data_IF_997288903112
#
_entry.id   IF_997288903112
#
_cell.length_a   1.000
_cell.length_b   1.000
_cell.length_c   1.000
_cell.angle_alpha   90.00
_cell.angle_beta   90.00
_cell.angle_gamma   90.00
#
_symmetry.space_group_name_H-M   'P 1'
#
loop_
_entity.id
_entity.type
_entity.pdbx_description
1 polymer ?
#
# COMPACT_ATOMS: atom_id res chain seq x y z
N UNK A 1 -7.74 -10.02 2.58
CA UNK A 1 -8.65 -10.02 1.18
C UNK A 1 -7.85 -8.87 0.46
N UNK A 2 -7.61 -9.58 -0.28
CA UNK A 2 -6.90 -8.58 -2.13
C UNK A 2 -7.89 -7.90 -2.10
N UNK A 3 -7.02 -6.00 -1.74
CA UNK A 3 -7.71 -4.90 -2.34
C UNK A 3 -7.19 -5.08 -4.14
N UNK A 4 -8.59 -5.35 -4.80
CA UNK A 4 -8.45 -5.09 -6.01
C UNK A 4 -8.15 -4.10 -6.75
N UNK A 5 -7.74 -4.29 -7.93
CA UNK A 5 -6.70 -3.38 -8.73
C UNK A 5 -7.44 -2.09 -8.68
N UNK A 6 -8.58 -1.93 -9.36
CA UNK A 6 -9.33 -0.48 -9.20
C UNK A 6 -9.21 0.18 -7.77
N UNK A 7 -9.16 -0.51 -7.02
CA UNK A 7 -8.94 0.53 -5.54
C UNK A 7 -7.69 1.05 -5.27
N UNK A 8 -6.93 0.30 -6.09
CA UNK A 8 -5.33 0.37 -6.07
C UNK A 8 -5.07 1.68 -6.75
N UNK A 9 -5.53 1.44 -7.83
CA UNK A 9 -5.41 2.58 -8.92
C UNK A 9 -6.14 3.97 -8.42
N UNK A 10 -7.38 3.73 -8.04
CA UNK A 10 -7.94 5.12 -7.30
C UNK A 10 -7.27 6.01 -6.31
N UNK A 11 -6.14 5.10 -5.42
CA UNK A 11 -5.07 6.00 -4.68
C UNK A 11 -3.88 6.39 -5.40
N UNK A 12 -4.01 6.70 -6.64
CA UNK A 12 -3.40 7.36 -7.19
C UNK A 12 -3.67 9.07 -7.51
N UNK A 13 -5.12 9.09 -7.40
CA UNK A 13 -5.79 9.89 -7.98
C UNK A 13 -6.28 10.29 -9.43
N UNK A 14 -6.99 11.08 -9.90
CA UNK A 14 -7.29 11.54 -11.37
C UNK A 14 -6.33 11.33 -12.69
N UNK A 15 -5.99 10.05 -12.98
CA UNK A 15 -5.22 10.02 -14.25
C UNK A 15 -6.20 9.66 -15.36
N UNK A 16 -5.19 10.65 -16.38
CA UNK A 16 -5.55 10.46 -17.80
C UNK A 16 -5.36 8.80 -18.25
N UNK A 17 -6.23 8.36 -19.09
CA UNK A 17 -6.46 7.13 -19.93
C UNK A 17 -5.19 6.50 -20.16
N UNK A 18 -4.40 7.68 -21.13
CA UNK A 18 -3.14 7.29 -21.43
C UNK A 18 -2.03 6.46 -20.37
N UNK A 19 -2.01 7.72 -19.10
CA UNK A 19 -1.69 7.39 -17.61
C UNK A 19 -2.12 5.88 -17.38
N UNK A 20 -3.21 6.10 -16.99
CA UNK A 20 -3.71 4.53 -16.53
C UNK A 20 -3.35 3.63 -17.23
N UNK A 21 -3.22 3.45 -18.57
CA UNK A 21 -3.04 1.89 -19.29
C UNK A 21 -1.91 1.79 -19.07
N UNK A 22 -0.77 2.89 -18.76
CA UNK A 22 0.27 2.72 -18.37
C UNK A 22 0.98 2.50 -17.27
N UNK A 23 -0.02 2.48 -16.09
CA UNK A 23 0.13 2.33 -14.85
C UNK A 23 -0.09 1.24 -14.17
N UNK A 24 -1.36 0.75 -15.01
CA UNK A 24 -2.12 -0.25 -14.54
C UNK A 24 -1.07 -1.48 -14.45
N UNK A 25 -0.08 -2.23 -15.68
CA UNK A 25 0.41 -3.27 -15.34
C UNK A 25 1.80 -3.09 -14.53
N UNK A 26 2.02 -1.69 -14.04
CA UNK A 26 3.15 -1.63 -13.10
C UNK A 26 2.64 -1.89 -11.85
N UNK A 27 1.05 -1.22 -11.32
CA UNK A 27 0.73 -1.48 -10.17
C UNK A 27 0.28 -3.36 -9.54
N UNK A 28 -0.38 -3.82 -10.60
CA UNK A 28 -0.93 -5.26 -10.78
C UNK A 28 0.84 -6.17 -10.80
N UNK A 29 2.08 -5.71 -10.98
CA UNK A 29 2.97 -6.55 -10.61
C UNK A 29 3.73 -6.58 -9.45
N UNK A 30 3.37 -4.90 -8.70
CA UNK A 30 3.85 -4.53 -7.24
C UNK A 30 2.70 -5.26 -6.45
N UNK A 31 1.33 -5.41 -6.52
CA UNK A 31 0.19 -6.31 -5.88
C UNK A 31 0.72 -7.19 -5.89
N UNK A 32 1.36 -8.07 -7.08
CA UNK A 32 1.58 -9.43 -7.31
C UNK A 32 2.79 -9.68 -6.10
N UNK A 33 3.27 -9.03 -6.17
CA UNK A 33 5.21 -9.24 -5.68
C UNK A 33 4.40 -8.79 -3.94
N UNK A 34 3.64 -7.71 -3.59
CA UNK A 34 3.51 -7.26 -2.41
C UNK A 34 2.55 -8.87 -1.64
N UNK A 35 1.80 -9.75 -2.66
CA UNK A 35 1.07 -10.56 -2.28
C UNK A 35 1.36 -12.12 -1.58
N UNK A 36 2.94 -12.18 -2.68
CA UNK A 36 3.61 -13.44 -2.60
C UNK A 36 4.63 -13.14 -1.19
N UNK A 37 4.77 -11.63 -1.22
CA UNK A 37 5.59 -11.49 0.21
C UNK A 37 5.21 -11.62 1.10
N UNK A 38 3.51 -11.35 1.55
CA UNK A 38 2.43 -11.60 2.56
C UNK A 38 2.99 -12.95 3.09
N UNK A 39 2.56 -13.34 1.35
CA UNK A 39 2.67 -15.29 1.81
C UNK A 39 3.76 -15.88 2.47
N UNK A 40 4.72 -15.49 2.01
CA UNK A 40 6.20 -16.09 2.26
C UNK A 40 6.12 -15.42 3.83
N UNK A 41 6.57 -14.29 4.38
CA UNK A 41 6.08 -13.52 5.02
C UNK A 41 5.27 -14.66 6.43
N UNK A 42 3.82 -15.01 6.02
CA UNK A 42 3.31 -15.40 6.88
C UNK A 42 3.55 -16.92 7.24
N UNK A 43 4.32 -17.65 5.99
CA UNK A 43 4.90 -18.70 6.34
C UNK A 43 5.63 -19.15 6.95
N UNK A 44 6.66 -18.29 7.14
CA UNK A 44 8.08 -17.96 8.04
C UNK A 44 8.18 -17.50 9.10
N UNK A 45 7.16 -16.53 9.24
CA UNK A 45 6.91 -15.92 10.14
C UNK A 45 6.91 -16.54 11.45
N UNK A 46 7.69 -16.95 12.35
CA UNK A 46 7.84 -17.55 13.16
C UNK A 46 7.09 -16.71 14.10
N UNK A 47 6.08 -17.37 14.56
CA UNK A 47 5.42 -16.14 16.06
C UNK A 47 6.22 -15.61 17.15
N UNK A 48 6.81 -14.55 16.46
CA UNK A 48 7.63 -13.78 17.89
C UNK A 48 7.97 -12.36 17.39
N UNK A 49 6.71 -11.95 16.64
CA UNK A 49 6.82 -10.43 16.19
C UNK A 49 5.72 -9.76 17.31
N UNK A 50 6.64 -9.42 18.19
CA UNK A 50 5.72 -8.35 18.72
C UNK A 50 5.25 -7.29 18.25
N UNK A 51 4.31 -6.60 18.98
CA UNK A 51 3.06 -5.53 17.98
C UNK A 51 4.14 -4.74 18.06
N UNK A 52 4.38 -4.11 17.02
CA UNK A 52 4.99 -2.87 16.59
C UNK A 52 3.93 -1.39 17.16
N UNK A 53 4.25 -1.08 18.57
CA UNK A 53 3.25 0.01 19.11
C UNK A 53 3.86 1.27 18.42
N UNK A 54 3.60 1.87 17.18
CA UNK A 54 4.08 3.11 16.99
C UNK A 54 3.03 3.92 17.74
N UNK A 55 3.57 5.43 18.71
CA UNK A 55 3.30 6.35 18.91
C UNK A 55 2.94 7.39 17.72
N UNK A 56 1.43 7.71 17.36
CA UNK A 56 1.58 9.03 16.80
C UNK A 56 1.68 10.09 17.71
N UNK A 57 2.03 10.98 17.30
CA UNK A 57 1.75 12.21 17.91
C UNK A 57 1.24 13.35 16.81
N UNK A 58 -0.17 14.08 16.86
CA UNK A 58 -0.48 14.32 15.64
C UNK A 58 0.14 15.93 16.12
N UNK A 59 1.15 16.04 14.73
CA UNK A 59 1.73 17.47 14.91
C UNK A 59 0.40 18.65 14.97
N UNK A 60 1.17 19.45 15.68
CA UNK A 60 0.15 20.92 15.72
C UNK A 60 0.26 22.25 14.85
N UNK A 61 -1.15 22.16 13.95
CA UNK A 61 -1.24 23.20 13.16
C UNK A 61 -0.23 24.11 13.09
N UNK A 62 0.72 24.64 12.29
CA UNK A 62 1.33 25.73 12.00
C UNK A 62 0.36 26.72 11.41
N UNK A 63 -0.40 27.74 12.88
CA UNK A 63 -0.84 28.92 11.90
C UNK A 63 -0.44 29.93 11.38
N UNK A 64 -0.55 29.80 10.01
CA UNK A 64 -0.36 30.94 9.22
C UNK A 64 -0.39 32.14 9.54
N UNK A 65 0.22 33.11 10.43
CA UNK A 65 -0.18 34.47 10.84
C UNK A 65 0.55 35.33 9.08
#
# INVERSE_FOLDING_TARGET
>A
MASTLVHRLALLGPLSEQHLQEVTPIVEDWTARAAALSAWVASHATASTLPITVRITPLKPVDPQ
#
